data_IF_950957990175
#
_entry.id   IF_950957990175
#
_cell.length_a   1.000
_cell.length_b   1.000
_cell.length_c   1.000
_cell.angle_alpha   90.00
_cell.angle_beta   90.00
_cell.angle_gamma   90.00
#
_symmetry.space_group_name_H-M   'P 1'
#
loop_
_entity.id
_entity.type
_entity.pdbx_description
1 polymer ?
#
# COMPACT_ATOMS: atom_id res chain seq x y z
N UNK A 1 -1.69 27.05 -22.07
CA UNK A 1 -1.48 26.89 -21.16
C UNK A 1 -2.36 25.50 -20.50
N UNK A 2 -1.50 24.82 -20.16
CA UNK A 2 -1.73 22.91 -19.92
C UNK A 2 -2.21 23.11 -18.17
N UNK A 3 -3.61 23.12 -18.03
CA UNK A 3 -4.02 23.05 -17.05
C UNK A 3 -3.07 21.23 -15.93
N UNK A 4 -2.27 22.25 -14.97
CA UNK A 4 -2.18 20.78 -14.24
C UNK A 4 -3.21 20.06 -13.56
N UNK A 5 -4.10 19.42 -14.43
CA UNK A 5 -4.58 18.41 -13.22
C UNK A 5 -3.72 17.72 -12.10
N UNK A 6 -3.80 18.19 -10.90
CA UNK A 6 -2.94 17.33 -9.99
C UNK A 6 -3.92 16.24 -9.92
N UNK A 7 -3.98 15.60 -10.18
CA UNK A 7 -4.22 13.58 -9.88
C UNK A 7 -3.74 13.90 -8.40
N UNK A 8 -4.75 13.82 -7.42
CA UNK A 8 -4.51 13.28 -5.79
C UNK A 8 -4.07 12.01 -5.80
N UNK A 9 -2.81 11.61 -5.93
CA UNK A 9 -2.52 10.50 -5.75
C UNK A 9 -2.50 10.11 -4.46
N UNK A 10 -3.17 8.98 -4.00
CA UNK A 10 -3.28 8.61 -2.78
C UNK A 10 -2.04 7.84 -2.23
N UNK A 11 -1.02 8.93 -1.63
CA UNK A 11 0.17 8.32 -1.01
C UNK A 11 -0.41 7.34 0.03
N UNK A 12 0.06 6.41 0.48
CA UNK A 12 0.50 5.41 1.34
C UNK A 12 1.01 6.22 2.79
N UNK A 13 -0.04 6.18 3.91
CA UNK A 13 0.04 6.79 5.14
C UNK A 13 0.11 5.48 5.98
N UNK A 14 -0.07 5.87 7.64
CA UNK A 14 -0.24 5.04 8.89
C UNK A 14 -1.55 4.23 8.71
N UNK A 15 -2.65 5.14 7.85
CA UNK A 15 -3.88 4.46 8.32
C UNK A 15 -5.05 4.13 7.15
N UNK A 16 -4.29 4.46 5.85
CA UNK A 16 -5.18 3.99 4.57
C UNK A 16 -3.89 2.99 4.17
N UNK A 17 -3.62 2.03 4.25
CA UNK A 17 -2.84 0.84 3.67
C UNK A 17 -4.20 -0.15 3.03
N UNK A 18 -5.32 -0.15 3.38
CA UNK A 18 -6.36 -0.80 2.91
C UNK A 18 -6.71 -0.03 1.59
N UNK A 19 -6.99 0.94 1.75
CA UNK A 19 -7.15 1.75 0.14
C UNK A 19 -6.31 2.02 -0.66
N UNK A 20 -4.90 2.30 -0.08
CA UNK A 20 -3.77 2.43 -0.88
C UNK A 20 -3.50 0.93 -1.64
N UNK A 21 -3.14 -0.26 -0.90
CA UNK A 21 -3.46 -1.38 -1.21
C UNK A 21 -4.28 -1.87 -2.52
N UNK A 22 -5.35 -1.54 -2.47
CA UNK A 22 -6.41 -1.88 -3.75
C UNK A 22 -5.93 -0.89 -5.17
N UNK A 23 -5.82 0.34 -4.70
CA UNK A 23 -5.30 1.62 -5.72
C UNK A 23 -4.36 0.94 -6.69
N UNK A 24 -3.43 0.66 -5.86
CA UNK A 24 -2.14 0.14 -5.78
C UNK A 24 -1.64 -1.17 -6.89
N UNK A 25 -2.54 -2.13 -6.46
CA UNK A 25 -3.05 -3.48 -7.08
C UNK A 25 -3.50 -2.94 -8.73
N UNK A 26 -4.28 -2.18 -8.82
CA UNK A 26 -4.78 -1.79 -10.14
C UNK A 26 -3.70 -0.83 -10.87
N UNK A 27 -2.98 -0.26 -10.39
CA UNK A 27 -2.06 0.66 -11.00
C UNK A 27 -0.65 -0.57 -11.36
N UNK A 28 -0.49 -1.71 -10.59
CA UNK A 28 0.26 -1.94 -10.87
C UNK A 28 0.06 -3.05 -12.30
N UNK A 29 -1.52 -3.29 -12.17
CA UNK A 29 -2.11 -4.15 -13.28
C UNK A 29 -1.76 -3.53 -15.03
N UNK A 30 -2.56 -2.34 -14.22
CA UNK A 30 -2.22 -1.19 -15.62
C UNK A 30 -0.72 -1.31 -16.30
N UNK A 31 0.32 -1.56 -15.59
CA UNK A 31 1.69 -2.05 -16.52
C UNK A 31 2.44 -3.22 -16.34
N UNK A 32 1.15 -3.97 -16.10
CA UNK A 32 1.43 -5.94 -15.93
C UNK A 32 2.38 -6.30 -15.22
N UNK A 33 2.50 -5.36 -14.27
CA UNK A 33 3.18 -5.80 -13.59
C UNK A 33 2.39 -7.07 -11.98
N UNK A 34 1.16 -6.78 -11.82
CA UNK A 34 0.45 -7.17 -10.44
C UNK A 34 1.18 -8.71 -10.50
N UNK A 35 0.76 -9.82 -11.25
CA UNK A 35 1.21 -11.10 -11.17
C UNK A 35 2.12 -11.22 -11.00
N UNK A 36 3.07 -10.26 -11.67
CA UNK A 36 4.70 -10.80 -11.01
C UNK A 36 5.15 -10.47 -9.38
N UNK A 37 4.11 -9.16 -9.15
CA UNK A 37 4.06 -9.05 -7.30
C UNK A 37 3.36 -9.73 -6.57
N UNK A 38 2.29 -10.74 -7.14
CA UNK A 38 1.97 -11.52 -6.25
C UNK A 38 2.68 -13.30 -6.97
N UNK A 39 4.21 -12.75 -6.97
CA UNK A 39 4.39 -14.28 -7.55
C UNK A 39 3.59 -15.20 -8.16
N UNK A 40 2.12 -15.28 -9.13
CA UNK A 40 1.80 -15.66 -9.74
C UNK A 40 2.16 -16.19 -11.01
N UNK A 41 3.42 -15.65 -11.59
CA UNK A 41 3.64 -15.24 -13.19
C UNK A 41 4.57 -16.08 -13.63
N UNK A 42 5.19 -16.68 -14.54
CA UNK A 42 5.78 -17.72 -14.97
C UNK A 42 6.85 -16.84 -16.22
N UNK A 43 6.84 -15.35 -16.94
CA UNK A 43 7.00 -15.39 -17.48
C UNK A 43 8.62 -14.77 -17.47
N UNK A 44 8.92 -14.37 -19.29
CA UNK A 44 10.55 -14.93 -19.21
C UNK A 44 11.80 -14.03 -18.26
N UNK A 45 12.68 -14.72 -17.83
CA UNK A 45 13.28 -13.35 -16.97
C UNK A 45 13.65 -12.25 -17.07
N UNK A 46 14.28 -12.21 -18.49
CA UNK A 46 14.48 -10.43 -18.88
C UNK A 46 13.21 -9.80 -18.47
N UNK A 47 11.93 -10.10 -19.39
CA UNK A 47 10.62 -9.49 -18.86
C UNK A 47 10.18 -9.38 -17.13
N UNK A 48 10.43 -10.16 -16.21
CA UNK A 48 10.32 -10.36 -14.92
C UNK A 48 11.53 -9.30 -14.28
N UNK A 49 12.52 -9.20 -15.25
CA UNK A 49 13.71 -8.11 -14.37
C UNK A 49 12.86 -7.10 -14.74
N UNK A 50 12.34 -6.38 -16.12
CA UNK A 50 11.93 -5.12 -16.42
C UNK A 50 10.56 -4.77 -15.51
N UNK A 51 9.60 -5.83 -15.33
CA UNK A 51 8.31 -5.58 -15.08
C UNK A 51 8.80 -5.18 -12.95
N UNK A 52 10.03 -6.31 -12.81
CA UNK A 52 10.23 -5.93 -11.18
C UNK A 52 10.66 -4.25 -10.93
N UNK A 53 11.13 -3.84 -11.60
CA UNK A 53 12.38 -2.53 -11.77
C UNK A 53 10.89 -1.68 -12.19
N UNK A 54 10.05 -1.87 -13.01
CA UNK A 54 9.28 -0.57 -13.26
C UNK A 54 7.78 -0.85 -11.94
N UNK A 55 7.27 -1.94 -11.23
CA UNK A 55 6.79 -1.74 -10.30
C UNK A 55 7.53 -1.04 -8.85
N UNK A 56 8.85 -1.58 -8.58
CA UNK A 56 9.63 -0.29 -7.57
C UNK A 56 8.95 0.57 -7.83
N UNK A 57 9.73 1.19 -9.02
CA UNK A 57 9.52 2.94 -8.95
C UNK A 57 8.31 3.32 -9.27
N UNK A 58 7.16 2.57 -9.57
CA UNK A 58 5.81 2.73 -9.56
C UNK A 58 5.24 2.51 -7.77
N UNK A 59 5.51 2.04 -6.79
CA UNK A 59 5.06 2.00 -5.69
C UNK A 59 6.05 2.90 -4.80
N UNK A 60 7.13 3.33 -5.34
CA UNK A 60 8.17 4.24 -4.32
C UNK A 60 7.36 6.00 -4.94
N UNK A 61 6.89 6.08 -5.94
CA UNK A 61 6.08 7.57 -6.05
C UNK A 61 4.36 7.21 -5.26
N UNK A 62 4.23 5.98 -4.58
CA UNK A 62 2.94 6.30 -4.38
C UNK A 62 3.17 5.86 -2.41
N UNK A 63 4.72 6.48 -2.47
CA UNK A 63 4.97 6.26 -0.75
C UNK A 63 4.87 8.16 -0.21
N UNK A 64 4.37 8.42 1.16
CA UNK A 64 4.80 9.33 1.55
C UNK A 64 6.16 9.69 2.08
N UNK A 65 6.85 10.74 2.50
CA UNK A 65 8.10 11.18 2.74
C UNK A 65 8.25 9.79 4.31
N UNK A 66 7.58 9.87 5.11
CA UNK A 66 7.89 8.66 6.16
C UNK A 66 7.85 7.25 5.95
N UNK A 67 7.28 6.71 4.87
CA UNK A 67 7.22 5.55 4.31
C UNK A 67 8.63 5.60 3.14
N UNK A 68 8.82 6.31 2.85
CA UNK A 68 9.68 6.30 2.50
C UNK A 68 11.33 6.25 2.54
N UNK A 69 11.33 7.10 3.98
CA UNK A 69 12.45 6.79 4.75
C UNK A 69 12.35 4.91 5.54
N UNK A 70 11.74 4.59 5.93
CA UNK A 70 11.63 3.59 6.72
C UNK A 70 11.72 2.46 5.43
N UNK A 71 11.44 2.34 3.83
CA UNK A 71 11.78 1.43 3.34
C UNK A 71 12.93 1.61 2.88
N UNK A 72 13.33 3.06 2.80
CA UNK A 72 15.01 3.08 2.70
C UNK A 72 16.05 2.72 3.60
N UNK A 73 15.54 2.54 4.48
CA UNK A 73 16.23 2.08 5.99
C UNK A 73 16.26 0.03 6.14
N UNK A 74 14.75 -0.49 5.23
CA UNK A 74 14.94 -1.52 5.23
C UNK A 74 15.58 -2.34 3.86
N UNK A 75 15.89 -1.52 2.67
CA UNK A 75 16.26 -1.89 1.52
C UNK A 75 18.02 -2.20 1.55
N UNK A 76 18.33 -3.30 1.22
CA UNK A 76 19.88 -3.17 1.22
C UNK A 76 20.20 -2.89 0.27
N UNK A 77 21.47 -2.00 -1.02
CA UNK A 77 21.98 -1.85 -1.96
C UNK A 77 21.97 -2.56 -2.82
N UNK A 78 22.04 -3.82 -2.57
CA UNK A 78 21.46 -5.67 -3.43
C UNK A 78 19.82 -5.42 -4.28
N UNK A 79 18.90 -5.11 -3.72
CA UNK A 79 17.83 -4.85 -3.13
C UNK A 79 17.28 -3.90 -4.09
N UNK A 80 18.00 -2.56 -4.25
CA UNK A 80 17.66 -1.34 -4.92
C UNK A 80 16.89 -1.81 -6.31
N UNK A 81 15.36 -1.27 -6.88
CA UNK A 81 14.81 -1.54 -7.77
C UNK A 81 14.38 -3.06 -7.70
N UNK A 82 14.13 -3.79 -6.70
CA UNK A 82 13.09 -5.02 -6.34
C UNK A 82 11.85 -4.34 -6.14
N UNK A 83 10.71 -4.38 -7.22
CA UNK A 83 9.52 -4.56 -6.64
C UNK A 83 8.51 -5.30 -6.00
N UNK A 84 9.35 -6.41 -5.97
CA UNK A 84 8.47 -7.88 -5.39
C UNK A 84 8.98 -7.76 -3.77
N UNK A 85 10.24 -7.17 -3.78
CA UNK A 85 10.90 -7.20 -2.25
C UNK A 85 10.42 -5.95 -1.75
N UNK A 86 9.82 -4.78 -2.05
CA UNK A 86 9.85 -3.90 -1.63
C UNK A 86 7.74 -4.59 -1.12
N UNK A 87 7.46 -4.32 -2.47
CA UNK A 87 5.66 -5.07 -1.63
C UNK A 87 6.01 -6.11 -0.68
N UNK A 88 6.56 -6.87 -0.19
CA UNK A 88 7.15 -8.05 0.53
C UNK A 88 6.99 -6.94 1.98
N UNK A 89 7.49 -6.06 1.99
CA UNK A 89 8.31 -5.35 3.46
C UNK A 89 7.22 -4.51 3.82
N UNK A 90 6.49 -3.85 2.64
CA UNK A 90 5.45 -3.41 2.91
C UNK A 90 4.21 -4.54 3.26
N UNK A 91 3.74 -5.29 2.95
CA UNK A 91 2.51 -6.36 3.01
C UNK A 91 2.99 -6.58 4.11
N UNK A 92 3.93 -6.76 5.09
CA UNK A 92 4.56 -7.77 6.59
C UNK A 92 4.49 -6.09 7.59
N UNK A 93 4.66 -5.34 6.81
CA UNK A 93 4.49 -4.39 7.72
C UNK A 93 2.96 -3.64 8.20
N UNK A 94 2.20 -4.00 7.54
CA UNK A 94 0.78 -3.38 7.29
C UNK A 94 -0.27 -4.56 7.53
N UNK A 95 0.17 -5.76 7.10
CA UNK A 95 -1.09 -6.95 7.07
C UNK A 95 -0.54 -7.15 8.80
N UNK A 96 0.73 -7.57 9.21
CA UNK A 96 0.72 -7.88 10.62
C UNK A 96 0.25 -7.51 11.75
N UNK A 97 0.11 -5.73 11.22
CA UNK A 97 -0.55 -4.85 12.23
C UNK A 97 -1.95 -5.11 12.67
N UNK A 98 -2.45 -5.98 11.37
CA UNK A 98 -3.97 -5.87 11.50
C UNK A 98 -4.49 -6.52 12.11
N UNK A 99 -3.90 -7.19 13.07
CA UNK A 99 -4.57 -7.76 14.27
C UNK A 99 -4.72 -6.60 15.45
N UNK A 100 -3.68 -5.91 15.26
CA UNK A 100 -3.58 -4.69 16.03
C UNK A 100 -4.41 -3.59 16.13
N UNK A 101 -4.67 -2.91 14.86
CA UNK A 101 -5.53 -2.29 13.90
C UNK A 101 -7.10 -2.72 14.28
N UNK A 102 -7.17 -4.18 14.07
CA UNK A 102 -8.53 -4.94 14.04
C UNK A 102 -9.00 -4.63 15.28
N UNK A 103 -7.66 -5.12 16.53
CA UNK A 103 -8.13 -4.84 17.96
C UNK A 103 -8.64 -3.39 18.51
N UNK A 104 -8.09 -2.40 17.85
CA UNK A 104 -8.06 -0.83 18.32
C UNK A 104 -8.95 -0.27 17.69
N UNK A 105 -9.54 -0.95 16.32
CA UNK A 105 -10.77 -0.75 15.61
C UNK A 105 -12.51 -1.49 16.95
N UNK A 106 -12.02 -2.27 16.53
CA UNK A 106 -12.74 -3.08 18.03
C UNK A 106 -12.92 -2.60 19.56
N UNK A 107 -11.82 -1.69 20.11
CA UNK A 107 -11.67 -1.61 21.16
C UNK A 107 -12.08 0.06 21.05
N UNK A 108 -12.13 0.71 20.29
CA UNK A 108 -12.72 2.02 19.84
C UNK A 108 -14.31 1.84 19.82
N UNK A 109 -14.58 0.76 19.10
CA UNK A 109 -16.14 0.40 18.78
C UNK A 109 -16.66 -0.17 20.29
N UNK A 110 -16.06 -1.31 21.14
CA UNK A 110 -16.48 -1.42 22.47
C UNK A 110 -16.67 -0.07 23.45
N UNK A 111 -16.00 0.75 23.04
CA UNK A 111 -15.81 1.93 23.98
C UNK A 111 -16.75 3.03 23.33
N UNK A 112 -16.99 2.72 22.25
CA UNK A 112 -18.68 3.82 22.09
C UNK A 112 -19.75 3.28 23.01
N UNK A 113 -20.09 4.53 24.14
CA UNK A 113 -21.19 4.36 24.79
C UNK A 113 -22.40 5.48 24.10
N UNK A 114 -23.15 4.38 23.68
CA UNK A 114 -24.33 5.04 22.86
C UNK A 114 -25.64 5.58 24.12
N UNK A 115 -25.64 6.30 24.53
CA UNK A 115 -26.44 6.67 25.44
C UNK A 115 -28.14 7.15 24.90
N UNK A 116 -28.62 6.75 23.56
CA UNK A 116 -29.86 6.87 22.95
C UNK A 116 -29.11 6.32 21.51
N UNK A 117 -30.65 5.66 20.84
CA UNK A 117 -30.78 5.61 19.77
C UNK A 117 -30.69 6.70 18.33
N UNK A 118 -30.84 7.11 18.92
CA UNK A 118 -30.58 9.13 18.06
C UNK A 118 -29.31 9.21 17.97
N UNK A 119 -28.39 9.04 18.76
CA UNK A 119 -26.25 9.05 18.60
C UNK A 119 -26.42 7.90 17.98
N UNK A 120 -26.62 6.66 18.52
CA UNK A 120 -26.89 5.78 17.36
C UNK A 120 -26.66 6.40 15.50
N UNK A 121 -27.60 6.73 15.06
CA UNK A 121 -28.19 7.10 13.94
C UNK A 121 -27.47 8.07 13.42
N UNK A 122 -26.50 8.69 14.19
CA UNK A 122 -25.53 9.85 13.64
C UNK A 122 -23.92 9.84 13.44
N UNK A 123 -24.21 8.40 14.16
CA UNK A 123 -22.75 7.68 14.43
C UNK A 123 -22.30 7.27 12.66
N UNK A 124 -23.36 6.14 12.18
CA UNK A 124 -23.66 5.43 10.72
C UNK A 124 -23.41 6.35 9.70
#
# INVERSE_FOLDING_TARGET
MSSNNIVNRLLLNSDNYFTWVTMMELELDNIGALDLILETDHQAREIQENLNCKAYNLIIQYLNEDKLSFVSSMLDQTNKRNGIELWKILKEKYMSNNISSQTLAFTKFSQVQLNSTLEFIQEI
#
